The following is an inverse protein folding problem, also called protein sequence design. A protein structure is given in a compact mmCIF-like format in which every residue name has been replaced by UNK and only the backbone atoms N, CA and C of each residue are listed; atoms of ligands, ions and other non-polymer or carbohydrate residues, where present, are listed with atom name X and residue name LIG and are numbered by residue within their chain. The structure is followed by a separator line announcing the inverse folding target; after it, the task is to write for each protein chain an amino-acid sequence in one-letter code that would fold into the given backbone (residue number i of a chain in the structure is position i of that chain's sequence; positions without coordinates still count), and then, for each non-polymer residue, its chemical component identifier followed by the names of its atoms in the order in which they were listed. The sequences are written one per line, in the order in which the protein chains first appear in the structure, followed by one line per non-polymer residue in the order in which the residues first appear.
data_IF_839383994117
#
_entry.id   IF_839383994117
#
_cell.length_a   1.000
_cell.length_b   1.000
_cell.length_c   1.000
_cell.angle_alpha   90.00
_cell.angle_beta   90.00
_cell.angle_gamma   90.00
#
_symmetry.space_group_name_H-M   'P 1'
#
loop_
_entity.id
_entity.type
_entity.pdbx_description
1 polymer ?
#
# COMPACT_ATOMS: atom_id res chain seq x y z
N UNK A 1 22.06 -30.41 -17.53
CA UNK A 1 21.52 -28.57 -17.70
C UNK A 1 20.58 -28.42 -17.08
N UNK A 2 19.88 -28.60 -15.65
CA UNK A 2 18.87 -28.69 -15.36
C UNK A 2 17.95 -27.40 -16.24
N UNK A 3 17.39 -27.56 -15.94
CA UNK A 3 16.19 -25.82 -16.25
C UNK A 3 16.22 -25.58 -15.20
N UNK A 4 16.60 -24.33 -14.62
CA UNK A 4 16.62 -23.76 -13.01
C UNK A 4 15.09 -23.05 -13.84
N UNK A 5 13.94 -23.38 -12.97
CA UNK A 5 13.01 -22.50 -12.66
C UNK A 5 13.14 -20.94 -12.55
N UNK A 6 12.83 -20.26 -13.58
CA UNK A 6 13.13 -18.81 -13.56
C UNK A 6 12.46 -17.96 -12.44
N UNK A 7 11.11 -18.69 -11.86
CA UNK A 7 10.13 -18.07 -11.07
C UNK A 7 10.48 -18.21 -10.08
N UNK A 8 12.02 -18.85 -9.64
CA UNK A 8 12.09 -19.15 -8.03
C UNK A 8 13.30 -18.65 -7.35
N UNK A 9 13.78 -17.41 -8.44
CA UNK A 9 15.20 -16.28 -7.97
C UNK A 9 14.38 -15.14 -7.46
N UNK A 10 15.00 -14.61 -6.52
CA UNK A 10 14.43 -13.68 -5.39
C UNK A 10 14.44 -12.29 -6.69
N UNK A 11 15.63 -12.23 -7.58
CA UNK A 11 15.49 -10.94 -8.31
C UNK A 11 15.22 -11.78 -9.81
N UNK A 12 14.29 -11.41 -10.50
CA UNK A 12 14.07 -11.52 -12.28
C UNK A 12 15.04 -10.79 -13.06
N UNK A 13 15.12 -9.81 -12.61
CA UNK A 13 16.34 -8.89 -13.77
C UNK A 13 16.72 -7.12 -12.99
N UNK A 14 18.04 -7.15 -13.63
CA UNK A 14 18.82 -5.84 -13.32
C UNK A 14 19.03 -5.65 -15.23
N UNK A 15 18.82 -3.88 -15.05
CA UNK A 15 18.63 -3.20 -16.48
C UNK A 15 19.64 -2.10 -15.96
N UNK A 16 20.18 -1.24 -16.97
CA UNK A 16 21.33 -0.60 -16.91
C UNK A 16 21.06 0.54 -18.01
N UNK A 17 20.54 1.44 -17.98
CA UNK A 17 20.20 2.25 -19.19
C UNK A 17 20.95 3.91 -19.38
N UNK A 18 21.35 3.61 -20.06
CA UNK A 18 21.65 5.32 -20.56
C UNK A 18 21.03 6.07 -21.18
N UNK A 19 20.42 7.81 -20.68
CA UNK A 19 19.98 8.55 -21.27
C UNK A 19 20.55 9.75 -21.74
N UNK A 20 20.75 10.04 -22.76
CA UNK A 20 20.93 10.91 -23.24
C UNK A 20 20.52 12.42 -23.47
N UNK A 21 20.78 13.47 -22.85
CA UNK A 21 19.53 14.37 -22.32
C UNK A 21 18.93 15.38 -23.60
N UNK A 22 20.54 15.04 -24.71
CA UNK A 22 20.34 16.21 -25.75
C UNK A 22 18.98 15.95 -27.06
N UNK A 23 19.70 14.13 -26.97
CA UNK A 23 18.75 13.61 -27.88
C UNK A 23 17.66 13.20 -27.33
N UNK A 24 17.61 13.23 -25.96
CA UNK A 24 15.93 12.81 -25.13
C UNK A 24 15.69 10.92 -25.23
N UNK A 25 16.52 10.40 -25.72
CA UNK A 25 16.84 8.89 -25.96
C UNK A 25 17.42 8.22 -24.62
N UNK A 26 16.66 7.07 -24.54
CA UNK A 26 17.42 6.46 -23.70
C UNK A 26 17.92 5.22 -24.53
N UNK A 27 18.98 4.90 -24.24
CA UNK A 27 19.55 3.26 -24.50
C UNK A 27 20.15 2.28 -23.64
N UNK A 28 19.25 0.96 -24.16
CA UNK A 28 19.86 -0.03 -22.83
C UNK A 28 21.79 -0.43 -22.95
N UNK A 29 22.54 -0.39 -21.82
CA UNK A 29 23.73 -1.03 -22.08
C UNK A 29 24.13 -2.11 -21.26
N UNK A 30 22.94 -2.45 -20.64
CA UNK A 30 22.61 -4.03 -20.26
C UNK A 30 21.94 -4.67 -20.06
N UNK A 31 20.96 -5.85 -20.03
CA UNK A 31 20.30 -6.11 -19.56
C UNK A 31 20.72 -7.63 -18.90
N UNK A 32 20.36 -7.95 -17.47
CA UNK A 32 21.02 -9.85 -17.06
C UNK A 32 19.37 -10.12 -16.39
N UNK A 33 19.01 -10.83 -16.59
CA UNK A 33 17.93 -11.98 -15.82
C UNK A 33 17.05 -12.69 -16.65
N UNK A 34 15.98 -12.95 -16.35
CA UNK A 34 15.18 -13.75 -17.20
C UNK A 34 13.85 -12.97 -16.75
N UNK A 35 13.16 -11.62 -16.97
CA UNK A 35 11.70 -11.04 -17.19
C UNK A 35 11.73 -12.29 -18.11
N UNK A 36 10.84 -13.21 -18.12
CA UNK A 36 10.14 -13.96 -18.67
C UNK A 36 8.74 -12.72 -19.74
N UNK A 37 9.13 -11.70 -20.32
CA UNK A 37 7.61 -11.07 -21.19
C UNK A 37 7.55 -11.73 -23.01
N UNK A 38 6.25 -12.40 -23.09
CA UNK A 38 6.51 -12.92 -24.33
C UNK A 38 7.17 -11.59 -25.28
N UNK A 39 7.53 -12.16 -26.16
CA UNK A 39 8.63 -12.07 -27.41
C UNK A 39 7.85 -10.44 -28.30
N UNK A 40 6.71 -10.38 -27.89
CA UNK A 40 5.74 -9.39 -28.93
C UNK A 40 5.49 -8.66 -27.77
N UNK A 41 5.44 -8.66 -26.52
CA UNK A 41 4.85 -7.72 -25.61
C UNK A 41 6.34 -7.29 -24.22
N UNK A 42 7.37 -7.51 -24.77
CA UNK A 42 8.06 -6.13 -23.83
C UNK A 42 8.12 -5.15 -23.27
N UNK A 43 7.98 -4.96 -22.18
CA UNK A 43 7.70 -3.80 -21.42
C UNK A 43 8.70 -2.87 -21.63
N UNK A 44 8.45 -1.99 -22.12
CA UNK A 44 9.97 -0.65 -22.39
C UNK A 44 10.19 -0.37 -21.43
N UNK A 45 10.78 -1.18 -20.69
CA UNK A 45 11.49 -1.11 -18.66
C UNK A 45 11.96 0.78 -18.68
N UNK A 46 13.11 0.71 -19.87
CA UNK A 46 13.53 1.80 -20.02
C UNK A 46 12.93 3.33 -19.84
N UNK A 47 11.43 3.25 -20.17
CA UNK A 47 10.69 4.30 -19.79
C UNK A 47 10.04 4.57 -18.53
N UNK A 48 9.95 3.21 -17.52
CA UNK A 48 9.58 3.39 -16.43
C UNK A 48 10.94 3.65 -15.33
N UNK A 49 12.03 2.82 -15.75
CA UNK A 49 13.20 3.12 -14.97
C UNK A 49 13.66 5.00 -15.20
N UNK A 50 13.38 5.47 -16.53
CA UNK A 50 13.73 6.81 -16.45
C UNK A 50 12.20 7.55 -16.90
N UNK A 51 11.23 7.77 -15.68
CA UNK A 51 9.90 8.05 -16.13
C UNK A 51 9.40 9.35 -16.17
N UNK A 52 10.77 10.66 -16.48
CA UNK A 52 11.05 11.90 -16.57
C UNK A 52 12.21 12.08 -17.07
N UNK A 53 12.41 12.85 -17.71
CA UNK A 53 13.35 13.93 -17.99
C UNK A 53 14.36 14.00 -16.47
N UNK A 54 15.67 13.20 -16.52
CA UNK A 54 16.40 13.42 -15.11
C UNK A 54 16.43 15.01 -14.58
N UNK A 55 16.62 15.72 -15.94
CA UNK A 55 17.07 17.27 -15.42
C UNK A 55 15.98 18.08 -14.85
N UNK A 56 14.36 17.65 -14.88
CA UNK A 56 13.60 18.38 -14.74
C UNK A 56 13.67 17.38 -12.87
N UNK A 57 14.21 16.30 -12.71
CA UNK A 57 14.44 15.96 -11.46
C UNK A 57 15.64 16.13 -10.03
N UNK A 58 16.38 17.24 -11.11
CA UNK A 58 17.46 17.12 -10.20
C UNK A 58 17.28 17.74 -8.90
N UNK A 59 16.01 18.64 -8.47
CA UNK A 59 15.70 19.17 -7.28
C UNK A 59 15.65 18.45 -6.25
N UNK A 60 15.07 16.58 -6.43
CA UNK A 60 15.08 15.87 -5.88
C UNK A 60 16.41 14.85 -5.92
N UNK A 61 17.31 14.74 -6.45
CA UNK A 61 18.52 14.45 -6.27
C UNK A 61 19.34 14.05 -4.36
N UNK A 62 19.58 13.24 -4.47
CA UNK A 62 20.32 12.79 -3.00
C UNK A 62 21.50 12.12 -2.95
N UNK A 63 22.56 13.46 -2.52
CA UNK A 63 23.83 12.47 -2.59
C UNK A 63 24.30 12.16 -4.36
N UNK A 64 23.78 12.62 -5.08
CA UNK A 64 23.73 12.82 -6.55
C UNK A 64 23.08 11.43 -7.15
N UNK A 65 22.35 10.93 -6.42
CA UNK A 65 21.61 10.02 -7.20
C UNK A 65 19.89 9.99 -6.82
N UNK A 66 18.93 9.62 -8.13
CA UNK A 66 17.80 9.65 -7.52
C UNK A 66 17.15 8.86 -7.75
N UNK A 67 16.79 7.92 -6.52
CA UNK A 67 15.82 7.09 -6.55
C UNK A 67 14.28 6.44 -6.33
N UNK A 68 13.42 5.82 -7.40
CA UNK A 68 12.26 5.63 -7.31
C UNK A 68 12.07 3.87 -7.70
N UNK A 69 11.38 3.74 -6.53
CA UNK A 69 10.55 2.52 -6.52
C UNK A 69 9.22 2.74 -7.48
N UNK A 70 9.53 1.28 -8.29
CA UNK A 70 8.50 1.05 -9.33
C UNK A 70 7.26 -0.04 -8.85
N UNK A 71 6.45 0.29 -9.45
CA UNK A 71 5.43 -1.28 -9.85
C UNK A 71 4.82 -1.36 -11.13
N UNK A 72 5.14 -2.40 -11.49
CA UNK A 72 4.02 -2.48 -12.56
C UNK A 72 3.15 -3.78 -12.82
N UNK A 73 2.26 -3.66 -13.27
CA UNK A 73 1.02 -4.49 -13.83
C UNK A 73 0.98 -5.27 -15.14
N UNK A 74 1.06 -6.70 -14.71
CA UNK A 74 1.26 -7.64 -15.59
C UNK A 74 -0.15 -7.74 -16.56
N UNK A 75 -0.46 -8.08 -17.66
CA UNK A 75 -1.78 -8.63 -18.14
C UNK A 75 -2.43 -9.30 -17.55
N UNK A 76 -2.13 -10.49 -16.75
CA UNK A 76 -2.51 -11.81 -15.63
C UNK A 76 -3.38 -11.24 -14.51
N UNK A 77 -2.93 -9.61 -14.42
CA UNK A 77 -2.91 -9.11 -12.74
C UNK A 77 -2.15 -9.34 -11.99
N UNK A 78 -1.03 -9.95 -11.87
CA UNK A 78 0.02 -10.13 -11.50
C UNK A 78 0.61 -8.72 -11.31
N UNK A 79 1.60 -8.72 -10.25
CA UNK A 79 2.15 -7.15 -9.75
C UNK A 79 4.04 -7.43 -10.05
N UNK A 80 4.90 -6.68 -11.04
CA UNK A 80 6.00 -6.94 -11.35
C UNK A 80 6.73 -5.25 -10.05
N UNK A 81 7.51 -5.56 -8.97
CA UNK A 81 7.72 -4.59 -8.15
C UNK A 81 9.09 -4.70 -8.83
N UNK A 82 9.93 -3.08 -8.47
CA UNK A 82 11.00 -3.10 -8.79
C UNK A 82 11.61 -1.70 -8.04
N UNK A 83 12.77 -1.21 -8.79
CA UNK A 83 13.15 0.36 -8.41
C UNK A 83 14.43 0.77 -9.72
N UNK A 84 14.50 2.16 -9.52
CA UNK A 84 15.27 2.68 -10.51
C UNK A 84 16.43 3.41 -9.82
N UNK A 85 17.57 3.23 -9.33
CA UNK A 85 18.52 4.48 -9.21
C UNK A 85 19.41 5.36 -10.01
N UNK A 86 18.89 6.29 -10.77
CA UNK A 86 19.36 7.11 -11.61
C UNK A 86 20.21 8.42 -11.37
N UNK A 87 21.45 8.20 -11.65
CA UNK A 87 22.60 9.14 -11.20
C UNK A 87 23.27 9.94 -12.47
N UNK A 88 24.19 10.84 -12.01
CA UNK A 88 24.49 12.16 -12.97
C UNK A 88 25.88 11.72 -13.25
N UNK A 89 26.21 11.14 -14.46
CA UNK A 89 27.83 11.22 -14.98
C UNK A 89 28.73 12.83 -14.87
N UNK A 90 29.65 12.26 -14.94
CA UNK A 90 30.86 13.86 -15.10
C UNK A 90 29.93 14.47 -16.70
N UNK A 91 30.12 13.40 -17.57
CA UNK A 91 29.39 13.40 -19.14
C UNK A 91 28.71 14.07 -19.68
N UNK A 92 27.55 15.03 -18.78
CA UNK A 92 25.91 15.18 -18.57
C UNK A 92 24.96 13.99 -19.10
N UNK A 93 25.68 13.09 -19.11
CA UNK A 93 25.09 11.79 -19.37
C UNK A 93 24.49 11.04 -18.09
N UNK A 94 22.96 10.92 -17.92
CA UNK A 94 22.14 9.89 -17.04
C UNK A 94 22.26 8.61 -17.27
N UNK A 95 22.43 8.01 -15.87
CA UNK A 95 22.51 6.58 -16.39
C UNK A 95 21.25 6.02 -15.13
N UNK A 96 20.90 5.05 -15.43
CA UNK A 96 19.84 4.68 -14.73
C UNK A 96 19.78 3.17 -14.24
N UNK A 97 19.39 2.85 -13.37
CA UNK A 97 19.88 1.06 -12.77
C UNK A 97 18.46 1.03 -12.38
N UNK A 98 18.06 -0.30 -13.27
CA UNK A 98 16.87 -0.88 -12.54
C UNK A 98 16.94 -1.94 -11.94
N UNK A 99 16.28 -2.70 -10.76
CA UNK A 99 16.22 -4.47 -10.50
C UNK A 99 14.65 -4.69 -10.26
N UNK A 100 14.50 -5.45 -10.64
CA UNK A 100 12.62 -6.47 -10.67
C UNK A 100 13.03 -7.23 -9.99
N UNK A 101 11.68 -8.10 -9.17
CA UNK A 101 11.09 -9.00 -8.29
C UNK A 101 9.70 -9.16 -8.48
N UNK A 102 9.45 -10.05 -8.55
CA UNK A 102 8.23 -10.46 -8.36
C UNK A 102 7.26 -10.38 -6.68
N UNK A 103 8.18 -10.50 -6.03
CA UNK A 103 8.64 -9.86 -4.48
C UNK A 103 9.01 -8.26 -4.09
N UNK A 104 7.72 -7.87 -3.16
CA UNK A 104 7.66 -6.21 -3.23
C UNK A 104 8.83 -6.34 -1.84
N UNK A 105 9.81 -6.56 -2.52
CA UNK A 105 11.82 -6.03 -1.52
C UNK A 105 12.24 -5.10 -1.81
N UNK A 106 11.48 -3.88 -1.60
CA UNK A 106 11.84 -2.47 -1.60
C UNK A 106 12.90 -1.89 -0.82
N UNK A 107 13.18 -2.44 0.22
CA UNK A 107 14.19 -2.26 1.28
C UNK A 107 15.35 -3.18 0.38
N UNK A 108 15.49 -3.72 0.27
CA UNK A 108 16.46 -5.45 -0.70
C UNK A 108 16.44 -4.24 -1.84
N UNK A 109 16.09 -3.84 -2.87
CA UNK A 109 15.94 -2.82 -4.09
C UNK A 109 17.04 -1.79 -3.29
N UNK A 110 16.58 -0.71 -2.58
CA UNK A 110 17.25 0.26 -2.28
C UNK A 110 19.00 -0.27 -1.48
N UNK A 111 18.82 -0.81 -0.85
CA UNK A 111 20.35 -1.38 -0.55
C UNK A 111 21.27 -2.16 -1.60
N UNK A 112 20.87 -2.60 -2.44
CA UNK A 112 21.29 -3.15 -3.18
C UNK A 112 21.78 -1.95 -4.31
N UNK A 113 20.97 -0.87 -4.36
CA UNK A 113 21.52 -0.45 -5.81
C UNK A 113 22.35 1.27 -4.79
N UNK A 114 22.16 0.81 -3.90
CA UNK A 114 22.70 2.27 -3.54
C UNK A 114 24.23 1.80 -2.99
N UNK A 115 24.38 0.40 -2.58
CA UNK A 115 25.68 -0.13 -1.97
C UNK A 115 26.27 -0.14 -3.62
N UNK A 116 25.92 -0.87 -4.66
CA UNK A 116 26.77 -0.76 -6.18
C UNK A 116 26.50 0.78 -6.83
N UNK A 117 25.94 1.85 -6.25
CA UNK A 117 26.35 3.04 -6.72
C UNK A 117 27.38 3.48 -5.71
N UNK A 118 27.51 3.35 -4.26
CA UNK A 118 28.44 3.83 -3.58
C UNK A 118 29.89 3.06 -3.85
N UNK A 119 29.52 2.16 -4.36
CA UNK A 119 31.26 1.32 -4.06
C UNK A 119 31.88 1.41 -6.14
N UNK A 120 31.38 2.83 -6.62
CA UNK A 120 31.61 3.28 -8.23
C UNK A 120 32.22 1.81 -8.75
N UNK A 121 31.48 0.79 -8.88
CA UNK A 121 32.16 -0.59 -9.70
C UNK A 121 30.93 -0.56 -11.14
N UNK A 122 32.13 -1.33 -12.19
CA UNK A 122 31.21 -1.04 -13.53
C UNK A 122 29.90 -2.45 -13.59
N UNK A 123 28.96 -1.91 -12.70
CA UNK A 123 27.71 -2.08 -12.69
C UNK A 123 27.11 -3.39 -13.70
N UNK A 124 27.42 -3.39 -15.11
CA UNK A 124 27.11 -4.21 -15.57
C UNK A 124 27.24 -5.26 -16.15
N UNK A 125 28.67 -5.39 -15.63
CA UNK A 125 29.29 -7.26 -15.14
C UNK A 125 28.41 -7.88 -14.02
N UNK A 126 29.02 -6.85 -12.98
CA UNK A 126 28.78 -7.01 -11.61
C UNK A 126 27.31 -7.74 -11.42
N UNK A 127 26.24 -6.84 -11.80
CA UNK A 127 25.10 -7.01 -11.64
C UNK A 127 24.53 -8.36 -11.78
N UNK A 128 25.17 -9.32 -12.90
CA UNK A 128 24.96 -10.87 -13.72
C UNK A 128 25.66 -11.62 -12.25
N UNK A 129 27.10 -11.36 -12.30
CA UNK A 129 27.47 -11.87 -11.03
C UNK A 129 26.64 -12.14 -9.64
N UNK A 130 26.42 -10.92 -9.29
CA UNK A 130 25.30 -10.38 -7.88
C UNK A 130 24.56 -11.21 -7.62
N UNK A 131 23.59 -11.29 -9.26
CA UNK A 131 21.96 -11.93 -9.08
C UNK A 131 22.19 -13.44 -9.33
N UNK A 132 23.42 -14.15 -9.35
CA UNK A 132 23.96 -15.37 -9.77
C UNK A 132 24.35 -16.25 -8.40
N UNK A 133 24.51 -15.06 -7.64
CA UNK A 133 24.85 -15.14 -5.93
C UNK A 133 24.06 -15.44 -5.02
N UNK A 134 22.77 -14.85 -5.53
CA UNK A 134 21.82 -14.35 -4.91
C UNK A 134 21.38 -16.15 -4.36
N UNK A 135 20.65 -16.60 -3.55
CA UNK A 135 20.14 -17.54 -2.83
C UNK A 135 18.61 -17.96 -4.01
N UNK A 136 18.58 -19.21 -4.71
CA UNK A 136 17.22 -19.70 -5.32
C UNK A 136 16.79 -20.21 -4.34
N UNK A 137 15.58 -19.34 -4.48
CA UNK A 137 14.39 -19.87 -2.99
C UNK A 137 13.29 -20.59 -3.89
N UNK A 138 12.62 -21.50 -3.55
CA UNK A 138 11.47 -22.38 -3.77
C UNK A 138 10.48 -21.35 -3.14
N UNK A 139 9.99 -20.23 -3.92
CA UNK A 139 8.69 -19.30 -3.66
C UNK A 139 7.38 -20.64 -3.64
N UNK A 140 7.80 -20.81 -2.19
CA UNK A 140 6.00 -21.57 -1.76
C UNK A 140 5.57 -20.22 -1.45
N UNK A 141 4.06 -19.90 -1.71
CA UNK A 141 3.93 -18.72 -1.87
C UNK A 141 2.92 -18.31 -0.13
N UNK A 142 3.72 -18.75 0.99
CA UNK A 142 2.64 -18.66 2.04
C UNK A 142 3.74 -19.03 3.22
N UNK A 143 5.06 -19.06 2.84
CA UNK A 143 6.01 -19.24 4.14
C UNK A 143 6.83 -17.61 4.18
N UNK A 144 7.15 -16.76 5.11
CA UNK A 144 7.39 -15.93 5.63
C UNK A 144 9.04 -16.41 5.59
N UNK A 145 10.07 -15.45 5.03
CA UNK A 145 11.27 -15.83 4.77
C UNK A 145 12.23 -14.83 5.23
N UNK A 146 13.19 -15.02 6.18
CA UNK A 146 13.89 -13.81 6.19
C UNK A 146 15.43 -14.55 5.68
N UNK A 147 15.85 -13.54 4.92
CA UNK A 147 16.90 -13.97 4.10
C UNK A 147 18.35 -12.66 4.40
N UNK A 148 18.97 -13.62 4.74
CA UNK A 148 20.02 -12.50 5.27
C UNK A 148 20.92 -12.42 3.52
N UNK A 149 20.96 -11.02 2.86
CA UNK A 149 21.78 -11.32 1.38
C UNK A 149 23.00 -10.26 1.83
N UNK A 150 24.29 -10.69 1.38
CA UNK A 150 25.66 -10.31 1.63
C UNK A 150 25.37 -9.16 0.16
N UNK A 151 25.49 -8.03 0.27
CA UNK A 151 26.24 -6.98 -0.49
C UNK A 151 27.62 -6.60 -0.51
N UNK A 152 28.13 -5.93 -1.03
CA UNK A 152 29.72 -5.50 -0.82
C UNK A 152 30.12 -4.74 0.60
N UNK A 153 29.30 -3.91 0.67
CA UNK A 153 29.66 -3.75 2.01
C UNK A 153 28.82 -3.17 3.64
N UNK A 154 27.64 -4.25 2.84
CA UNK A 154 26.82 -4.87 4.27
C UNK A 154 26.55 -6.38 4.29
N UNK A 155 25.88 -6.66 5.17
CA UNK A 155 24.49 -7.48 5.16
C UNK A 155 23.28 -7.12 5.47
N UNK A 156 22.29 -7.58 4.63
CA UNK A 156 21.43 -6.94 4.67
C UNK A 156 20.17 -8.11 4.77
N UNK A 157 19.21 -7.82 5.98
CA UNK A 157 18.35 -8.65 6.44
C UNK A 157 16.83 -8.36 5.65
N UNK A 158 16.35 -9.06 4.95
CA UNK A 158 15.25 -8.97 3.89
C UNK A 158 14.31 -10.23 4.78
N UNK A 159 13.06 -9.42 4.84
CA UNK A 159 11.63 -10.64 5.78
C UNK A 159 10.57 -10.13 4.17
N UNK A 160 10.53 -11.29 3.55
CA UNK A 160 9.54 -11.81 2.63
C UNK A 160 8.25 -11.85 3.11
N UNK A 161 7.05 -11.59 2.71
CA UNK A 161 5.93 -11.04 3.57
C UNK A 161 5.24 -11.85 2.62
N UNK A 162 4.22 -13.20 2.84
CA UNK A 162 3.44 -13.48 1.81
C UNK A 162 2.59 -12.78 1.18
N UNK A 163 2.31 -12.83 -0.16
CA UNK A 163 1.60 -11.45 -0.82
C UNK A 163 -0.21 -11.44 0.03
N UNK A 164 -0.47 -12.97 0.92
CA UNK A 164 -1.57 -12.70 1.76
C UNK A 164 -1.55 -11.84 2.89
N UNK A 165 -0.66 -11.31 3.68
CA UNK A 165 -0.67 -10.65 4.85
C UNK A 165 -0.44 -9.00 4.68
N UNK A 166 -1.65 -9.36 5.22
CA UNK A 166 -1.78 -7.61 5.54
C UNK A 166 -1.49 -6.73 4.54
N UNK A 167 -1.13 -6.99 3.67
CA UNK A 167 -0.57 -5.79 2.39
C UNK A 167 0.45 -5.27 3.19
N UNK A 168 1.30 -5.64 3.85
CA UNK A 168 2.50 -5.27 4.47
C UNK A 168 3.47 -5.36 3.46
N UNK A 169 3.13 -4.27 2.66
CA UNK A 169 4.67 -3.79 1.67
C UNK A 169 5.46 -3.41 2.59
N UNK A 170 6.65 -4.08 1.95
CA UNK A 170 7.85 -2.87 2.66
C UNK A 170 7.85 -1.95 1.94
N UNK A 171 7.09 -0.70 2.43
CA UNK A 171 6.60 0.37 2.26
C UNK A 171 6.59 1.59 3.40
N UNK A 172 7.65 2.62 3.66
CA UNK A 172 7.20 2.91 4.83
C UNK A 172 5.72 4.18 4.72
N UNK A 173 5.49 4.18 5.76
CA UNK A 173 4.13 5.16 5.57
C UNK A 173 4.72 6.37 6.11
N UNK A 174 5.86 7.00 5.96
CA UNK A 174 6.28 7.80 6.49
C UNK A 174 6.26 8.77 5.01
N UNK A 175 6.10 8.71 3.94
CA UNK A 175 6.06 9.06 2.80
C UNK A 175 4.63 9.67 2.41
N UNK A 176 3.99 8.76 3.04
CA UNK A 176 1.80 9.28 2.77
C UNK A 176 1.75 10.45 4.36
N UNK A 177 2.47 9.95 5.39
CA UNK A 177 2.76 11.07 6.68
C UNK A 177 3.08 12.65 6.42
N UNK A 178 4.25 12.26 5.42
CA UNK A 178 4.79 13.96 5.62
C UNK A 178 3.96 14.40 4.32
N UNK A 179 3.59 14.00 3.61
CA UNK A 179 2.96 14.70 2.14
C UNK A 179 1.13 14.45 2.12
N UNK A 180 0.60 13.98 2.87
CA UNK A 180 -0.87 13.81 3.13
C UNK A 180 -1.28 14.02 4.75
N UNK A 181 -2.27 14.59 4.26
CA UNK A 181 -2.85 14.88 6.27
C UNK A 181 -3.98 13.92 6.34
N UNK A 182 -4.78 13.50 7.46
CA UNK A 182 -5.55 12.39 7.55
C UNK A 182 -6.57 12.59 7.20
N UNK A 183 -7.35 13.79 6.44
CA UNK A 183 -8.09 14.38 5.88
C UNK A 183 -8.25 14.16 4.56
N UNK A 184 -7.24 14.28 3.69
CA UNK A 184 -6.90 13.53 2.75
C UNK A 184 -6.68 12.41 2.13
N UNK A 185 -6.27 11.25 3.07
CA UNK A 185 -5.95 10.24 2.84
C UNK A 185 -7.50 9.41 3.29
N UNK A 186 -8.24 9.85 4.15
CA UNK A 186 -9.43 9.50 3.71
C UNK A 186 -10.62 10.15 2.91
N UNK A 187 -10.69 10.69 2.34
CA UNK A 187 -11.09 11.54 1.00
C UNK A 187 -10.66 9.88 -0.15
N UNK A 188 -9.12 10.06 -0.25
CA UNK A 188 -9.03 9.16 -1.22
C UNK A 188 -8.83 7.65 -0.99
N UNK A 189 -9.06 7.25 0.18
CA UNK A 189 -9.47 6.21 0.32
C UNK A 189 -10.99 5.69 0.13
N UNK A 190 -11.74 7.22 0.41
CA UNK A 190 -13.11 6.97 0.21
C UNK A 190 -13.34 6.61 -1.51
N UNK A 191 -12.49 7.15 -2.36
CA UNK A 191 -12.32 7.26 -3.29
C UNK A 191 -11.80 5.67 -4.26
N UNK A 192 -11.01 5.48 -3.60
CA UNK A 192 -10.60 3.45 -3.67
C UNK A 192 -11.66 2.84 -2.95
N UNK A 193 -12.29 3.11 -2.38
CA UNK A 193 -13.74 1.78 -1.65
C UNK A 193 -14.62 2.36 -2.82
N UNK A 194 -14.79 3.19 -3.39
CA UNK A 194 -15.68 3.61 -4.53
C UNK A 194 -15.21 3.37 -6.08
N UNK A 195 -14.49 2.70 -5.89
CA UNK A 195 -13.60 2.34 -7.29
C UNK A 195 -13.44 3.33 -8.40
N UNK A 196 -13.23 4.62 -7.68
CA UNK A 196 -13.41 5.69 -8.73
C UNK A 196 -11.71 5.80 -9.21
N UNK A 197 -11.69 6.67 -10.44
CA UNK A 197 -10.69 6.95 -11.33
C UNK A 197 -9.62 7.74 -10.34
N UNK A 198 -8.85 7.58 -9.82
CA UNK A 198 -7.73 8.41 -9.03
C UNK A 198 -6.10 8.93 -9.92
N UNK A 199 -5.94 9.64 -9.86
CA UNK A 199 -4.68 10.34 -10.28
C UNK A 199 -3.78 11.33 -8.87
N UNK A 200 -2.91 10.36 -8.72
CA UNK A 200 -1.54 11.35 -7.71
C UNK A 200 -0.79 12.45 -8.49
N UNK A 201 -0.99 13.56 -8.50
CA UNK A 201 0.09 14.44 -9.21
C UNK A 201 1.25 15.21 -8.41
N UNK A 202 2.73 14.08 -8.94
CA UNK A 202 3.72 15.33 -7.52
C UNK A 202 4.92 15.37 -8.59
N UNK A 203 5.64 16.36 -8.40
CA UNK A 203 6.88 16.98 -8.95
C UNK A 203 8.09 15.61 -8.66
N UNK A 204 7.95 14.89 -7.45
CA UNK A 204 8.68 14.09 -6.97
C UNK A 204 8.16 12.87 -7.59
N UNK A 205 8.52 12.05 -8.46
CA UNK A 205 8.26 10.96 -8.68
C UNK A 205 8.36 9.77 -7.59
N UNK A 206 9.59 9.50 -6.50
CA UNK A 206 10.04 9.11 -6.27
C UNK A 206 9.19 8.91 -4.67
N UNK A 207 8.20 9.92 -4.74
CA UNK A 207 7.23 9.62 -3.62
C UNK A 207 5.45 8.73 -4.19
N UNK A 208 5.55 8.61 -5.25
CA UNK A 208 4.50 8.26 -5.97
C UNK A 208 4.07 6.75 -5.34
N UNK A 209 4.57 5.86 -5.86
CA UNK A 209 4.62 4.69 -5.69
C UNK A 209 4.81 4.01 -4.17
N UNK A 210 5.19 4.72 -3.37
CA UNK A 210 4.93 4.24 -1.35
C UNK A 210 3.92 5.19 -1.02
N UNK A 211 3.52 6.20 -1.26
CA UNK A 211 2.32 6.66 -1.07
C UNK A 211 0.74 5.66 -1.72
N UNK A 212 0.64 5.37 -2.72
CA UNK A 212 0.32 4.38 -3.86
C UNK A 212 0.05 3.18 -3.12
N UNK A 213 0.82 2.68 -2.98
CA UNK A 213 1.38 1.50 -2.25
C UNK A 213 0.64 1.26 -0.95
N UNK A 214 1.29 2.34 -0.06
CA UNK A 214 0.41 2.49 1.38
C UNK A 214 -1.04 2.76 1.16
N UNK A 215 -1.45 3.43 0.21
CA UNK A 215 -3.04 3.87 0.66
C UNK A 215 -3.87 2.09 -0.16
N UNK A 216 -2.97 1.62 -0.98
CA UNK A 216 -3.78 0.48 -1.27
C UNK A 216 -3.91 -0.91 0.06
N UNK A 217 -2.62 -0.43 0.85
CA UNK A 217 -2.16 -1.25 1.91
C UNK A 217 -3.36 -1.12 2.73
N UNK A 218 -3.97 0.30 3.35
CA UNK A 218 -4.94 0.41 4.28
C UNK A 218 -6.58 0.11 3.86
N UNK A 219 -6.26 -0.45 2.66
CA UNK A 219 -7.78 -0.38 2.09
C UNK A 219 -8.16 -2.38 2.49
N UNK A 220 -7.07 -2.91 3.38
CA UNK A 220 -6.98 -4.77 4.03
C UNK A 220 -8.25 -4.29 5.07
N UNK A 221 -9.40 -5.59 4.62
CA UNK A 221 -8.63 -6.59 4.18
C UNK A 221 -9.63 -6.37 2.43
N UNK A 222 -10.02 -5.15 2.08
CA UNK A 222 -9.67 -6.12 0.45
C UNK A 222 -8.66 -5.31 -0.48
N UNK A 223 -8.49 -6.23 -1.66
CA UNK A 223 -7.55 -5.88 -2.12
C UNK A 223 -7.81 -4.64 -3.57
N UNK A 224 -7.01 -3.76 -3.85
CA UNK A 224 -7.42 -3.17 -5.12
C UNK A 224 -6.90 -3.96 -6.19
N UNK A 225 -7.61 -5.14 -6.71
CA UNK A 225 -7.06 -5.64 -7.81
C UNK A 225 -7.09 -5.08 -8.99
N UNK A 226 -7.88 -3.58 -9.59
CA UNK A 226 -7.93 -2.58 -10.69
C UNK A 226 -6.05 -2.16 -11.34
N UNK A 227 -6.41 -1.37 -12.35
CA UNK A 227 -5.19 -0.80 -12.59
C UNK A 227 -4.63 -0.12 -11.47
N UNK A 228 -3.10 -0.28 -11.51
CA UNK A 228 -2.56 0.46 -10.47
C UNK A 228 -1.00 0.75 -11.16
N UNK A 229 -1.03 2.08 -11.44
CA UNK A 229 0.29 2.36 -12.10
C UNK A 229 0.81 3.61 -11.43
N UNK A 230 1.57 3.16 -10.52
CA UNK A 230 1.84 4.27 -9.80
C UNK A 230 3.01 5.11 -10.13
N UNK A 231 3.51 4.94 -10.76
CA UNK A 231 4.84 6.06 -11.72
C UNK A 231 4.03 5.73 -13.22
N UNK A 232 3.46 6.56 -14.03
CA UNK A 232 3.17 6.16 -14.99
C UNK A 232 4.11 7.81 -16.29
N UNK A 233 4.85 6.94 -16.64
CA UNK A 233 5.80 7.69 -17.99
C UNK A 233 5.10 9.08 -18.54
N UNK A 234 5.93 10.09 -18.24
CA UNK A 234 5.74 11.37 -19.06
C UNK A 234 6.07 11.41 -20.34
N UNK A 235 5.27 10.65 -21.38
CA UNK A 235 5.59 10.10 -22.06
C UNK A 235 4.16 10.19 -23.37
N UNK A 236 4.09 10.83 -24.17
CA UNK A 236 2.64 10.72 -24.86
C UNK A 236 1.53 9.97 -25.68
N UNK A 237 2.34 8.69 -25.97
CA UNK A 237 2.00 7.91 -26.26
C UNK A 237 1.28 6.74 -24.35
N UNK A 238 2.15 7.48 -23.18
CA UNK A 238 1.08 6.97 -21.99
C UNK A 238 -0.25 7.92 -21.63
N UNK A 239 -0.29 8.87 -22.56
CA UNK A 239 -1.43 9.90 -21.59
C UNK A 239 -2.66 9.43 -22.23
N UNK A 240 -3.03 8.25 -23.07
CA UNK A 240 -3.95 7.74 -23.17
C UNK A 240 -4.56 6.69 -22.10
N UNK A 241 -3.64 6.04 -21.05
CA UNK A 241 -4.07 5.66 -20.19
C UNK A 241 -4.91 6.20 -18.96
N UNK A 242 -4.73 7.67 -19.06
CA UNK A 242 -5.06 8.15 -18.14
C UNK A 242 -7.06 8.78 -18.24
N UNK A 243 -7.60 8.47 -19.75
CA UNK A 243 -9.11 7.98 -19.89
C UNK A 243 -9.77 7.24 -20.05
N UNK A 244 -8.58 6.04 -19.75
CA UNK A 244 -9.10 5.06 -19.23
C UNK A 244 -10.70 5.02 -18.89
N UNK A 245 -11.53 4.20 -19.43
CA UNK A 245 -13.25 3.60 -18.66
C UNK A 245 -13.26 3.04 -17.21
N UNK A 246 -11.76 2.37 -17.19
CA UNK A 246 -12.15 1.54 -16.04
C UNK A 246 -11.59 2.13 -14.59
N UNK A 247 -12.05 1.58 -13.29
CA UNK A 247 -11.37 2.53 -12.23
C UNK A 247 -9.26 2.34 -12.39
N UNK A 248 -8.93 2.75 -12.19
CA UNK A 248 -7.70 2.82 -11.70
C UNK A 248 -7.05 3.64 -10.92
N UNK A 249 -6.05 3.73 -9.81
CA UNK A 249 -4.86 4.30 -9.54
C UNK A 249 -3.44 4.66 -10.22
N UNK A 250 -3.49 6.01 -10.35
CA UNK A 250 -2.22 6.19 -11.16
C UNK A 250 -1.42 7.11 -10.64
N UNK A 251 -0.07 7.53 -10.89
CA UNK A 251 0.82 8.59 -10.00
C UNK A 251 1.15 8.95 -11.37
N UNK A 252 1.37 10.37 -11.81
CA UNK A 252 1.94 11.29 -12.81
C UNK A 252 3.01 12.26 -12.29
N UNK A 253 3.98 12.88 -12.53
CA UNK A 253 4.73 14.15 -12.34
C UNK A 253 4.08 15.34 -13.16
N UNK A 254 3.54 15.15 -13.68
CA UNK A 254 2.48 16.31 -14.28
C UNK A 254 1.28 15.99 -15.00
N UNK A 255 0.03 16.76 -15.10
CA UNK A 255 -0.93 16.50 -16.07
C UNK A 255 -0.72 16.87 -17.76
N UNK A 256 -1.12 15.85 -18.58
CA UNK A 256 -0.55 16.14 -19.88
C UNK A 256 -1.83 17.53 -20.25
N UNK A 257 -0.99 18.72 -20.60
CA UNK A 257 -1.65 20.08 -20.82
C UNK A 257 -2.49 20.02 -22.18
N UNK A 258 -2.34 18.98 -23.13
CA UNK A 258 -2.89 18.80 -24.25
C UNK A 258 -4.32 17.72 -24.35
N UNK A 259 -4.61 17.16 -23.43
CA UNK A 259 -5.49 16.42 -23.60
C UNK A 259 -6.35 16.51 -22.06
N UNK A 260 -7.75 16.84 -22.05
CA UNK A 260 -9.03 16.66 -21.43
C UNK A 260 -9.18 15.44 -20.94
N UNK A 261 -8.76 15.79 -19.51
CA UNK A 261 -9.56 14.66 -18.78
C UNK A 261 -10.68 14.23 -18.72
N UNK A 262 -11.53 13.32 -18.55
CA UNK A 262 -12.68 13.08 -18.12
C UNK A 262 -13.43 13.59 -16.38
N UNK A 263 -14.25 14.45 -16.38
CA UNK A 263 -14.38 14.73 -15.09
C UNK A 263 -14.76 14.37 -13.82
N UNK A 264 -14.93 13.08 -14.43
CA UNK A 264 -15.32 11.74 -13.30
C UNK A 264 -13.89 11.54 -12.68
N UNK A 265 -12.61 11.55 -13.26
CA UNK A 265 -11.65 11.54 -12.54
C UNK A 265 -11.02 12.05 -11.51
N UNK A 266 -11.15 11.92 -10.37
CA UNK A 266 -10.65 11.93 -9.22
C UNK A 266 -9.12 12.93 -9.32
N UNK A 267 -8.92 13.89 -8.77
CA UNK A 267 -7.34 14.30 -8.84
C UNK A 267 -6.93 15.07 -7.92
N UNK A 268 -5.58 14.43 -7.28
CA UNK A 268 -5.11 15.19 -6.00
C UNK A 268 -3.65 15.22 -6.65
N UNK A 269 -3.44 17.10 -6.50
CA UNK A 269 -1.96 17.32 -6.56
C UNK A 269 -1.48 17.31 -5.32
N UNK A 270 -0.64 16.95 -5.12
CA UNK A 270 0.62 16.66 -3.89
C UNK A 270 1.09 17.78 -3.57
N UNK A 271 1.56 18.48 -5.14
CA UNK A 271 2.41 19.85 -4.85
C UNK A 271 1.69 20.95 -4.43
N UNK A 272 0.48 21.22 -4.91
CA UNK A 272 -0.79 22.30 -4.16
C UNK A 272 -1.36 21.91 -2.97
N UNK A 273 -1.17 20.68 -2.59
CA UNK A 273 -2.54 20.00 -2.04
C UNK A 273 -3.58 20.57 -2.04
N UNK A 274 -4.36 19.98 -3.01
CA UNK A 274 -5.51 20.36 -3.42
C UNK A 274 -5.96 19.03 -4.34
N UNK A 275 -7.41 19.11 -4.19
CA UNK A 275 -7.88 17.98 -4.94
C UNK A 275 -8.77 18.63 -6.68
N UNK A 276 -9.42 17.98 -7.31
CA UNK A 276 -9.98 18.51 -8.64
C UNK A 276 -11.05 17.31 -8.64
N UNK A 277 -12.44 17.91 -9.06
CA UNK A 277 -12.85 16.97 -9.49
C UNK A 277 -13.57 15.63 -8.35
N UNK A 278 -13.65 16.32 -7.32
CA UNK A 278 -14.06 15.32 -5.91
C UNK A 278 -16.13 15.40 -6.28
N UNK A 279 -16.23 14.03 -6.35
CA UNK A 279 -17.78 14.43 -6.60
C UNK A 279 -18.15 13.82 -5.55
N UNK A 280 -19.53 14.07 -5.05
CA UNK A 280 -20.06 13.83 -3.88
C UNK A 280 -20.24 12.57 -3.43
N UNK A 281 -19.84 11.79 -2.46
CA UNK A 281 -19.48 10.50 -1.65
C UNK A 281 -20.29 10.26 -0.59
N UNK A 282 -20.70 9.22 -0.75
CA UNK A 282 -21.87 9.22 0.80
C UNK A 282 -20.56 9.04 1.69
N UNK A 283 -21.02 9.46 3.04
CA UNK A 283 -19.90 9.67 4.28
C UNK A 283 -19.74 8.48 5.04
N UNK A 284 -19.09 8.07 5.64
CA UNK A 284 -18.73 6.97 6.36
C UNK A 284 -19.64 7.23 7.58
N UNK A 285 -19.88 5.63 8.46
CA UNK A 285 -20.51 5.56 9.29
C UNK A 285 -19.83 6.67 9.97
N UNK A 286 -20.71 7.58 10.80
CA UNK A 286 -20.37 8.67 11.41
C UNK A 286 -19.50 8.59 12.63
N UNK A 287 -20.59 6.63 13.58
CA UNK A 287 -19.67 6.48 14.71
C UNK A 287 -18.65 6.08 14.28
N UNK A 288 -18.06 5.15 13.52
CA UNK A 288 -17.00 4.05 12.94
C UNK A 288 -15.88 5.19 12.81
N UNK A 289 -16.31 6.48 12.27
CA UNK A 289 -15.15 7.16 11.79
C UNK A 289 -14.81 7.88 12.65
N UNK A 290 -15.48 8.15 14.05
CA UNK A 290 -15.40 9.16 14.79
C UNK A 290 -14.10 8.15 16.03
N UNK A 291 -14.05 6.62 15.84
CA UNK A 291 -13.82 5.61 16.47
C UNK A 291 -12.53 5.87 15.98
N UNK A 292 -12.31 5.33 14.68
CA UNK A 292 -10.89 5.75 13.40
C UNK A 292 -10.33 6.68 13.84
N UNK A 293 -10.78 7.63 13.86
CA UNK A 293 -10.10 9.57 13.66
C UNK A 293 -9.42 9.54 15.34
N UNK A 294 -10.45 8.79 16.27
CA UNK A 294 -9.76 8.72 17.67
C UNK A 294 -8.83 8.37 18.18
N UNK A 295 -8.26 6.88 17.40
CA UNK A 295 -7.62 5.73 17.65
C UNK A 295 -6.35 6.41 16.29
N UNK A 296 -6.49 6.67 15.19
CA UNK A 296 -5.22 7.10 14.69
C UNK A 296 -4.90 8.27 15.45
N UNK A 297 -5.25 9.16 16.23
CA UNK A 297 -4.75 10.86 16.84
C UNK A 297 -4.23 10.08 17.88
N UNK A 298 -4.30 8.98 18.93
CA UNK A 298 -3.38 8.56 19.44
C UNK A 298 -2.54 7.72 19.46
N UNK A 299 -2.17 7.60 17.79
CA UNK A 299 -0.85 6.75 17.10
C UNK A 299 0.05 7.87 16.68
N UNK A 300 -0.53 8.83 16.18
CA UNK A 300 0.17 9.77 15.92
C UNK A 300 -0.55 11.04 15.84
N UNK A 301 -0.30 11.72 16.93
CA UNK A 301 -1.58 13.08 16.61
C UNK A 301 -0.79 13.96 15.69
N UNK A 302 -0.09 14.02 15.47
CA UNK A 302 0.66 15.48 14.71
C UNK A 302 -0.06 15.40 13.45
N UNK A 303 -0.53 14.05 12.98
CA UNK A 303 -1.17 13.47 11.66
C UNK A 303 -2.17 14.60 11.49
N UNK A 304 -2.78 15.25 12.61
CA UNK A 304 -3.94 15.83 12.37
C UNK A 304 -3.67 17.57 12.65
N UNK A 305 -2.52 18.01 13.29
CA UNK A 305 -1.90 19.27 13.25
C UNK A 305 -1.80 20.17 11.75
N UNK A 306 -2.75 20.76 11.15
CA UNK A 306 -2.45 21.41 10.28
C UNK A 306 -1.37 22.38 9.93
N UNK A 307 -0.56 21.38 10.61
CA UNK A 307 0.59 22.73 10.32
C UNK A 307 1.75 22.15 9.17
N UNK A 308 1.45 22.86 7.94
CA UNK A 308 2.27 22.56 7.08
C UNK A 308 3.46 22.52 6.68
N UNK A 309 4.25 22.21 7.74
CA UNK A 309 6.28 22.59 7.80
C UNK A 309 6.77 22.37 8.59
N UNK A 310 6.83 20.78 9.25
CA UNK A 310 7.38 20.73 9.52
C UNK A 310 7.13 18.89 9.35
N UNK A 311 8.33 18.16 8.68
CA UNK A 311 8.39 16.88 8.01
C UNK A 311 8.63 16.10 9.49
N UNK A 312 8.03 14.64 9.77
CA UNK A 312 8.69 13.75 10.71
C UNK A 312 10.16 13.87 10.72
N UNK A 313 10.23 14.49 11.79
CA UNK A 313 11.69 14.75 12.11
C UNK A 313 12.61 13.34 12.24
N UNK A 314 11.93 12.78 12.76
CA UNK A 314 12.20 11.24 13.21
C UNK A 314 11.52 10.27 12.28
N UNK A 315 11.85 8.97 11.75
CA UNK A 315 11.47 8.02 11.09
C UNK A 315 10.30 7.25 12.14
N UNK A 316 8.78 7.30 11.36
CA UNK A 316 8.03 6.82 12.25
C UNK A 316 8.15 5.34 12.11
N UNK A 317 8.44 5.12 13.04
CA UNK A 317 9.06 2.95 13.46
C UNK A 317 7.94 2.27 12.61
N UNK A 318 8.59 1.35 12.39
CA UNK A 318 7.65 0.25 11.86
C UNK A 318 6.21 -0.41 12.73
N UNK A 319 6.46 -0.22 14.04
CA UNK A 319 5.39 -0.11 15.20
C UNK A 319 4.78 1.01 14.56
N UNK A 320 5.01 1.89 14.07
CA UNK A 320 3.55 2.98 13.92
C UNK A 320 2.52 3.07 12.86
N UNK A 321 3.80 2.53 11.45
CA UNK A 321 3.25 2.38 10.54
C UNK A 321 2.47 1.02 10.53
N UNK A 322 2.88 0.26 11.49
CA UNK A 322 1.70 -1.35 11.57
C UNK A 322 0.35 -0.67 12.60
N UNK A 323 0.25 0.32 13.55
CA UNK A 323 -0.54 0.76 14.03
C UNK A 323 -1.38 1.39 13.68
N UNK A 324 -1.09 1.78 12.57
CA UNK A 324 -1.87 2.77 11.23
C UNK A 324 -2.84 1.73 11.07
N UNK A 325 -2.52 0.97 10.17
CA UNK A 325 -2.95 0.00 8.96
C UNK A 325 -3.60 -0.93 9.48
N UNK A 326 -3.50 -1.29 11.26
CA UNK A 326 -4.36 -2.03 11.81
C UNK A 326 -5.68 -0.90 12.12
N UNK A 327 -5.29 -0.04 12.75
CA UNK A 327 -6.68 1.01 12.80
C UNK A 327 -7.75 1.13 11.63
N UNK A 328 -7.11 1.40 10.43
CA UNK A 328 -7.85 0.90 9.61
C UNK A 328 -8.77 -0.52 8.63
N UNK A 329 -7.75 -1.20 9.04
CA UNK A 329 -8.03 -2.68 8.65
C UNK A 329 -9.66 -2.34 9.78
N UNK A 330 -9.23 -2.69 11.18
CA UNK A 330 -10.13 -2.60 12.40
C UNK A 330 -11.91 -1.65 11.90
N UNK A 331 -11.24 -0.58 11.37
CA UNK A 331 -12.55 0.46 10.76
C UNK A 331 -13.26 -0.53 9.54
N UNK A 332 -12.30 -1.04 8.85
CA UNK A 332 -13.20 -1.74 7.58
C UNK A 332 -13.52 -2.88 8.03
N UNK A 333 -13.26 -3.87 9.14
CA UNK A 333 -13.89 -5.14 9.71
C UNK A 333 -15.20 -4.55 9.87
N UNK A 334 -15.16 -3.39 10.95
CA UNK A 334 -16.40 -3.04 11.60
C UNK A 334 -17.71 -2.48 10.52
N UNK A 335 -17.06 -1.85 9.52
CA UNK A 335 -17.82 -1.63 8.40
C UNK A 335 -18.68 -3.54 7.78
N UNK A 336 -17.67 -3.91 7.52
CA UNK A 336 -18.06 -5.31 6.97
C UNK A 336 -19.36 -6.20 8.23
N UNK A 337 -18.77 -6.41 9.36
CA UNK A 337 -19.67 -6.72 10.27
C UNK A 337 -21.59 -6.14 10.65
N UNK A 338 -21.38 -4.95 9.80
CA UNK A 338 -22.74 -4.28 9.71
C UNK A 338 -23.21 -4.40 8.40
N UNK A 339 -22.61 -5.06 7.37
CA UNK A 339 -23.23 -5.27 5.81
C UNK A 339 -24.07 -6.34 6.06
N UNK A 340 -25.65 -6.53 5.65
CA UNK A 340 -26.42 -7.35 5.80
C UNK A 340 -25.83 -8.85 5.06
N UNK A 341 -25.17 -8.10 3.32
CA UNK A 341 -24.74 -9.07 2.30
C UNK A 341 -23.36 -10.01 2.90
N UNK A 342 -22.88 -10.25 4.24
CA UNK A 342 -21.65 -10.79 4.48
C UNK A 342 -22.43 -11.87 6.06
N UNK A 343 -23.29 -11.01 6.30
CA UNK A 343 -24.21 -12.00 7.39
C UNK A 343 -24.52 -13.35 7.11
N UNK A 344 -24.27 -14.84 7.01
CA UNK A 344 -24.44 -15.69 7.79
C UNK A 344 -25.87 -15.40 8.69
N UNK A 345 -26.76 -16.30 8.01
CA UNK A 345 -28.29 -16.21 8.54
C UNK A 345 -28.01 -16.86 10.28
N UNK A 346 -26.90 -17.97 10.29
CA UNK A 346 -26.72 -18.55 11.88
C UNK A 346 -25.89 -17.50 12.80
N UNK A 347 -25.07 -16.76 11.89
CA UNK A 347 -24.39 -15.81 12.96
C UNK A 347 -25.18 -14.93 13.56
N UNK A 348 -26.52 -14.32 13.00
CA UNK A 348 -27.75 -13.45 13.14
C UNK A 348 -27.94 -13.62 14.55
N UNK A 349 -28.08 -15.48 14.92
CA UNK A 349 -28.70 -15.65 16.19
C UNK A 349 -28.02 -15.39 16.95
N UNK A 350 -26.67 -15.37 17.18
CA UNK A 350 -25.65 -14.73 18.14
C UNK A 350 -26.00 -14.03 19.35
N UNK A 351 -25.76 -14.27 20.56
CA UNK A 351 -26.00 -13.25 22.05
C UNK A 351 -25.36 -11.67 21.69
N UNK A 352 -24.85 -11.56 20.52
CA UNK A 352 -24.37 -9.97 21.16
C UNK A 352 -25.27 -9.12 19.74
N UNK A 353 -25.86 -9.68 19.09
CA UNK A 353 -26.40 -8.77 17.59
C UNK A 353 -27.90 -8.12 18.56
N UNK A 354 -28.21 -9.25 19.69
CA UNK A 354 -29.76 -8.62 20.77
C UNK A 354 -29.11 -7.45 21.39
N UNK A 355 -27.86 -7.70 22.23
CA UNK A 355 -27.42 -7.10 23.38
C UNK A 355 -26.83 -5.16 22.80
N UNK A 356 -26.50 -5.38 22.18
CA UNK A 356 -25.77 -3.88 21.38
C UNK A 356 -26.81 -2.74 21.02
N UNK A 357 -27.96 -3.42 20.60
CA UNK A 357 -29.16 -3.29 20.09
C UNK A 357 -28.82 -2.15 18.45
N UNK A 358 -28.26 -2.37 18.32
CA UNK A 358 -27.57 -2.12 17.01
C UNK A 358 -28.52 -2.93 15.60
N UNK A 359 -29.52 -2.38 15.55
CA UNK A 359 -30.51 -2.84 14.61
C UNK A 359 -30.02 -2.06 13.41
N UNK A 360 -29.44 -3.23 12.32
CA UNK A 360 -28.89 -2.58 11.10
C UNK A 360 -30.04 -1.36 10.36
N UNK A 361 -29.89 -0.01 10.59
CA UNK A 361 -30.31 0.21 9.52
C UNK A 361 -30.01 0.37 8.05
N UNK A 362 -30.85 -0.63 7.18
CA UNK A 362 -31.20 -0.68 5.95
C UNK A 362 -30.71 0.58 5.21
N UNK A 363 -30.25 1.78 5.83
CA UNK A 363 -30.46 3.22 5.45
C UNK A 363 -28.85 4.02 5.67
N UNK A 364 -27.91 3.08 5.79
CA UNK A 364 -26.69 3.43 5.45
C UNK A 364 -26.11 3.65 3.83
N UNK A 365 -26.11 4.62 3.35
CA UNK A 365 -26.08 5.09 1.93
C UNK A 365 -24.56 4.70 1.76
N UNK A 366 -24.07 4.85 2.38
CA UNK A 366 -22.24 4.48 2.29
C UNK A 366 -22.22 2.88 1.66
N UNK A 367 -23.15 1.89 3.14
CA UNK A 367 -22.86 0.63 3.27
C UNK A 367 -23.83 0.36 1.87
N UNK A 368 -24.58 0.42 1.38
CA UNK A 368 -25.86 0.41 0.18
C UNK A 368 -24.56 0.40 -0.93
N UNK A 369 -23.72 1.89 -1.17
CA UNK A 369 -23.14 2.03 -2.50
C UNK A 369 -22.00 1.10 -2.74
N UNK A 370 -21.29 0.59 -1.25
CA UNK A 370 -19.89 0.02 -1.39
C UNK A 370 -20.11 -1.37 -1.78
N UNK A 371 -21.41 -1.89 -0.68
CA UNK A 371 -21.55 -3.47 -1.15
C UNK A 371 -21.98 -3.74 -2.60
N UNK A 372 -21.94 -2.81 -3.82
CA UNK A 372 -22.34 -3.35 -5.27
C UNK A 372 -20.57 -2.80 -5.79
N UNK A 373 -19.80 -2.55 -5.28
CA UNK A 373 -18.35 -2.07 -5.92
C UNK A 373 -17.85 -3.77 -6.25
N UNK A 374 -16.91 -3.84 -7.09
CA UNK A 374 -16.04 -5.09 -7.13
C UNK A 374 -14.91 -5.63 -6.47
N UNK A 375 -14.66 -4.24 -5.88
CA UNK A 375 -13.83 -4.37 -4.85
C UNK A 375 -14.22 -5.64 -3.59
N UNK A 376 -15.71 -5.15 -3.07
CA UNK A 376 -16.33 -5.79 -2.01
C UNK A 376 -17.29 -7.29 -2.41
N UNK A 377 -17.33 -7.15 -3.98
CA UNK A 377 -18.07 -8.48 -4.11
C UNK A 377 -16.36 -9.52 -4.66
N UNK A 378 -15.52 -9.67 -4.87
CA UNK A 378 -14.25 -10.23 -4.72
C UNK A 378 -14.12 -10.53 -3.76
N UNK A 379 -13.98 -9.60 -2.73
CA UNK A 379 -13.59 -10.14 -1.10
C UNK A 379 -14.66 -11.22 -0.73
N UNK A 380 -16.10 -11.11 -1.00
CA UNK A 380 -17.01 -12.28 -0.96
C UNK A 380 -16.83 -13.54 -1.69
N UNK A 381 -16.09 -13.59 -2.89
CA UNK A 381 -15.73 -14.52 -3.70
C UNK A 381 -14.85 -15.40 -3.59
N UNK A 382 -13.65 -14.33 -2.63
CA UNK A 382 -12.35 -14.73 -2.05
C UNK A 382 -12.71 -16.13 -1.42
N UNK A 383 -12.27 -17.50 -1.19
CA UNK A 383 -12.24 -18.68 -0.41
C UNK A 383 -12.27 -18.30 0.40
N UNK A 384 -13.18 -19.00 1.57
CA UNK A 384 -13.15 -18.91 3.13
C UNK A 384 -11.67 -19.34 3.63
N UNK A 385 -10.67 -19.87 2.72
CA UNK A 385 -9.64 -20.84 3.40
C UNK A 385 -8.33 -19.38 2.76
N UNK A 386 -9.21 -18.24 2.20
CA UNK A 386 -8.01 -17.27 1.89
C UNK A 386 -7.66 -16.74 3.47
N UNK A 387 -6.37 -15.93 3.91
CA UNK A 387 -6.29 -15.85 4.91
C UNK A 387 -6.92 -14.03 4.80
N UNK A 388 -7.05 -14.12 3.94
CA UNK A 388 -8.05 -12.36 4.56
C UNK A 388 -9.56 -12.57 5.16
N UNK A 389 -9.83 -13.55 4.82
CA UNK A 389 -11.03 -14.53 5.26
C UNK A 389 -11.01 -15.13 6.83
N UNK A 390 -9.75 -15.61 6.90
CA UNK A 390 -9.24 -16.29 8.06
C UNK A 390 -9.08 -15.10 9.00
N UNK A 391 -8.15 -14.12 8.23
CA UNK A 391 -7.96 -12.79 9.62
C UNK A 391 -9.21 -11.90 9.90
N UNK A 392 -10.37 -12.25 8.94
CA UNK A 392 -11.81 -11.06 9.28
C UNK A 392 -12.27 -11.98 10.13
N UNK A 393 -12.06 -13.60 10.14
CA UNK A 393 -13.05 -14.13 10.81
C UNK A 393 -12.76 -14.41 12.04
N UNK A 394 -11.25 -14.43 12.18
CA UNK A 394 -10.53 -14.44 13.46
C UNK A 394 -10.82 -12.64 14.14
N UNK A 395 -10.55 -11.63 13.41
CA UNK A 395 -10.97 -10.37 13.90
C UNK A 395 -12.67 -10.00 14.58
N UNK A 396 -13.20 -10.93 13.82
CA UNK A 396 -14.71 -10.85 14.00
C UNK A 396 -14.93 -11.37 15.23
N UNK A 397 -14.11 -12.64 15.45
CA UNK A 397 -14.13 -13.46 16.90
C UNK A 397 -13.74 -12.40 17.90
N UNK A 398 -12.38 -11.82 17.92
CA UNK A 398 -11.73 -11.03 18.65
C UNK A 398 -12.65 -10.13 19.65
N UNK A 399 -13.21 -9.14 18.45
CA UNK A 399 -14.41 -8.34 18.66
C UNK A 399 -15.70 -9.06 19.50
N UNK A 400 -16.03 -10.40 19.29
CA UNK A 400 -16.93 -10.99 20.04
C UNK A 400 -16.61 -11.38 21.48
N UNK A 401 -15.24 -11.98 21.57
CA UNK A 401 -14.78 -12.51 22.68
C UNK A 401 -14.04 -11.68 23.61
N UNK A 402 -13.69 -10.31 23.25
CA UNK A 402 -13.25 -9.44 23.98
C UNK A 402 -11.69 -9.99 25.23
N UNK A 403 -11.48 -11.57 24.57
CA UNK A 403 -9.71 -11.87 25.33
C UNK A 403 -9.60 -13.13 24.81
N UNK A 404 -8.45 -13.16 24.06
CA UNK A 404 -7.69 -14.05 23.44
C UNK A 404 -7.12 -14.13 21.63
N UNK A 405 -7.27 -12.70 21.03
CA UNK A 405 -6.58 -12.38 20.22
C UNK A 405 -4.65 -12.85 20.06
N UNK A 406 -4.20 -12.05 20.47
CA UNK A 406 -2.86 -12.11 21.15
C UNK A 406 -2.02 -13.72 20.63
N UNK A 407 -2.86 -14.85 20.66
CA UNK A 407 -2.51 -16.03 20.79
C UNK A 407 -2.83 -16.54 18.93
N UNK A 408 -4.46 -16.28 18.57
CA UNK A 408 -4.84 -16.31 17.46
C UNK A 408 -3.91 -15.49 16.36
N UNK A 409 -3.36 -13.97 16.71
CA UNK A 409 -2.92 -13.27 15.44
C UNK A 409 -1.30 -13.64 15.51
N UNK A 410 -1.05 -14.12 16.70
CA UNK A 410 0.74 -14.58 16.41
C UNK A 410 0.82 -16.22 15.64
N UNK A 411 -0.26 -16.78 15.46
CA UNK A 411 -0.24 -18.33 14.79
C UNK A 411 -1.03 -17.72 13.72
N UNK A 412 -1.97 -17.00 13.16
CA UNK A 412 -2.75 -16.99 11.99
C UNK A 412 -0.98 -15.56 11.44
N UNK A 413 -0.49 -14.48 11.77
CA UNK A 413 0.13 -13.59 10.99
C UNK A 413 1.72 -13.97 11.57
N UNK A 414 2.06 -15.51 11.95
CA UNK A 414 3.14 -15.83 11.87
C UNK A 414 4.30 -14.71 12.69
N UNK A 415 4.18 -14.24 13.78
CA UNK A 415 4.53 -12.32 13.94
C UNK A 415 5.92 -12.56 14.20
N UNK A 416 7.03 -11.84 13.92
CA UNK A 416 8.10 -11.47 14.86
C UNK A 416 7.85 -11.15 16.58
N UNK A 417 8.39 -11.62 17.19
CA UNK A 417 7.90 -11.01 18.68
C UNK A 417 7.63 -9.49 19.20
N UNK A 418 8.74 -8.64 18.23
CA UNK A 418 8.82 -7.77 18.10
C UNK A 418 7.13 -6.28 17.93
N UNK A 419 6.97 -6.99 16.42
CA UNK A 419 5.44 -6.82 16.06
C UNK A 419 4.27 -7.77 16.69
N UNK A 420 4.30 -8.62 17.35
CA UNK A 420 3.60 -9.19 18.64
C UNK A 420 3.62 -8.63 19.79
N UNK A 421 4.45 -8.22 20.35
CA UNK A 421 4.39 -7.08 21.26
C UNK A 421 4.07 -5.56 21.42
N UNK A 422 4.03 -5.11 20.01
CA UNK A 422 3.46 -3.80 19.61
C UNK A 422 1.86 -3.63 18.73
N UNK A 423 1.17 -5.19 19.03
CA UNK A 423 0.12 -5.33 18.56
C UNK A 423 -0.24 -5.66 19.86
N UNK A 424 0.21 -6.25 20.95
CA UNK A 424 0.09 -6.66 22.39
C UNK A 424 0.09 -5.47 22.98
N UNK A 425 0.40 -4.26 22.95
CA UNK A 425 0.20 -2.81 23.27
C UNK A 425 -0.45 -2.42 22.72
N UNK A 426 -0.72 -1.95 21.46
CA UNK A 426 -1.99 -1.61 20.31
C UNK A 426 -2.93 -2.40 21.24
N UNK A 427 -3.60 -3.66 20.87
CA UNK A 427 -4.87 -4.17 21.44
C UNK A 427 -5.04 -3.44 23.27
N UNK A 428 -4.26 -3.73 24.02
CA UNK A 428 -4.71 -3.66 25.53
C UNK A 428 -4.75 -2.19 25.44
N UNK A 429 -3.90 -1.10 24.67
CA UNK A 429 -4.89 0.45 24.70
C UNK A 429 -5.73 0.93 24.15
N UNK A 430 -6.24 0.02 22.75
CA UNK A 430 -7.25 0.43 22.29
C UNK A 430 -8.72 -0.95 22.78
N UNK A 431 -8.53 -1.94 22.67
CA UNK A 431 -9.49 -2.90 23.92
C UNK A 431 -9.90 -1.63 24.89
N UNK A 432 -9.15 -1.91 25.68
CA UNK A 432 -9.16 -0.62 27.10
C UNK A 432 -10.43 0.54 26.32
N UNK A 433 -9.88 1.16 26.09
CA UNK A 433 -10.43 2.43 25.33
C UNK A 433 -12.20 2.15 24.29
N UNK A 434 -11.96 1.39 24.17
CA UNK A 434 -13.49 0.91 23.15
C UNK A 434 -13.98 0.07 24.52
N UNK A 435 -13.75 -1.02 25.56
CA UNK A 435 -14.36 -1.42 26.38
C UNK A 435 -14.65 -0.20 27.54
N UNK A 436 -14.05 0.62 27.85
CA UNK A 436 -14.81 1.68 28.62
C UNK A 436 -15.59 2.19 28.06
N UNK A 437 -15.56 3.05 27.12
CA UNK A 437 -16.73 3.97 26.63
C UNK A 437 -18.30 3.00 26.10
N UNK A 438 -18.04 1.64 25.95
CA UNK A 438 -19.61 0.79 26.28
C UNK A 438 -19.97 0.43 26.90
N UNK A 439 -19.35 0.66 28.53
CA UNK A 439 -20.18 0.84 29.65
C UNK A 439 -20.78 2.17 29.39
N UNK A 440 -20.24 3.23 29.10
CA UNK A 440 -20.64 4.33 29.65
C UNK A 440 -21.87 4.43 28.57
N UNK A 441 -22.32 4.34 27.21
CA UNK A 441 -23.24 4.30 27.14
C UNK A 441 -24.24 3.05 26.71
N UNK A 442 -24.12 2.48 27.91
CA UNK A 442 -25.08 1.64 28.36
C UNK A 442 -25.73 1.55 29.49
N UNK A 443 -24.96 2.80 30.42
CA UNK A 443 -25.98 3.83 31.64
C UNK A 443 -26.58 4.83 31.30
N UNK A 444 -27.69 4.75 30.57
CA UNK A 444 -28.59 5.28 30.56
C UNK A 444 -29.63 4.90 31.78
N UNK A 445 -29.82 6.25 32.73
CA UNK A 445 -30.21 5.73 34.11
C UNK A 445 -31.79 5.68 33.61
N UNK A 446 -31.92 4.04 34.76
CA UNK A 446 -33.42 3.86 34.41
C UNK A 446 -34.26 4.72 35.12
N UNK A 447 -35.27 5.48 34.38
CA UNK A 447 -36.36 6.18 34.79
C UNK A 447 -37.07 5.04 36.16
N UNK A 448 -36.84 5.86 37.84
CA UNK A 448 -36.98 5.40 38.78
C UNK A 448 -38.72 5.62 38.61
N UNK A 449 -39.41 4.13 38.34
CA UNK A 449 -40.82 4.21 38.58
C UNK A 449 -41.11 4.17 39.91
N UNK A 450 -41.55 5.85 40.35
CA UNK A 450 -41.89 5.90 41.84
C UNK A 450 -43.14 5.20 41.90
N UNK A 451 -43.10 4.30 42.96
CA UNK A 451 -43.99 3.51 43.51
C UNK A 451 -45.00 4.75 44.90
N UNK A 452 -45.36 5.22 44.81
CA UNK A 452 -46.44 5.96 45.50
C UNK A 452 -47.31 5.04 45.98
N UNK A 453 -47.19 4.49 47.29
CA UNK A 453 -47.93 3.84 48.03
C UNK A 453 -48.46 4.73 49.07
N UNK A 454 -49.61 5.32 49.04
CA UNK A 454 -50.65 5.64 50.14
C UNK A 454 -51.88 5.54 49.57
#
# INVERSE_FOLDING_TARGET
MNARNVNSELLQSIVVYKYDHATKKTTTVSKSGYLHFPAENELPLEHFCIPIDPILALGYFRKNCYYIPLLLTQETGSRLYGASLIHRKESEDFMSYGVFSYSPVYTLFYELLMDMFLTQRDYCIEAREYISALPVFPVQEDERVRLSVELYTRTVVVQTYPLTDLHIIDTPINNLLNHISFSETVKLLKSLLFEQRVIIVSDDVSLLTPLLNTLCSMLNPFSWKHVLIPVLPNLEQYHTFLNAPLPYLIGVSSLPLSQVLDPDIVIFDLNKRSFINVSAQPEFPSELFSHLRRAVKLIIPRWFDECNSRKFAVEPSLRVSARIRLAFFHFLIEILTRCPKIMDPTLSQSFFYRKTGFTIREKCEFIKVFSNTQLFQTYQTESESTLSHCIVKEGIHIIKERSGALNSMKAIFGMSDVLAETLTTFERTFLNFFIEKSTILSSEPRSETLASGE
#
